data_IF_311156994132
#
_entry.id   IF_311156994132
#
_cell.length_a   1.000
_cell.length_b   1.000
_cell.length_c   1.000
_cell.angle_alpha   90.00
_cell.angle_beta   90.00
_cell.angle_gamma   90.00
#
_symmetry.space_group_name_H-M   'P 1'
#
loop_
_entity.id
_entity.type
_entity.pdbx_description
1 polymer ?
#
# COMPACT_ATOMS: atom_id res chain seq x y z
N UNK A 1 -11.78 4.22 13.60
CA UNK A 1 -13.17 4.34 14.87
C UNK A 1 -13.03 3.71 15.85
N UNK A 2 -13.63 2.20 15.15
CA UNK A 2 -13.35 0.94 16.28
C UNK A 2 -12.61 1.10 17.43
N UNK A 3 -11.28 1.02 17.10
CA UNK A 3 -10.15 0.76 17.98
C UNK A 3 -10.53 2.08 19.02
N UNK A 4 -10.54 3.30 18.51
CA UNK A 4 -11.19 3.71 19.64
C UNK A 4 -12.09 3.13 21.07
N UNK A 5 -13.20 2.47 20.67
CA UNK A 5 -14.17 2.22 21.17
C UNK A 5 -13.07 0.53 22.43
N UNK A 6 -12.60 0.05 21.30
CA UNK A 6 -11.34 -0.60 22.64
C UNK A 6 -10.36 -0.06 23.33
N UNK A 7 -9.89 0.64 22.89
CA UNK A 7 -8.98 1.87 23.77
C UNK A 7 -9.71 2.48 24.97
N UNK A 8 -11.17 2.83 24.88
CA UNK A 8 -11.97 3.22 25.80
C UNK A 8 -12.54 2.19 26.36
N UNK A 9 -13.25 1.29 26.33
CA UNK A 9 -13.14 -0.22 26.91
C UNK A 9 -12.07 -0.61 27.84
N UNK A 10 -10.75 -1.18 27.51
CA UNK A 10 -9.76 -1.40 27.73
C UNK A 10 -9.13 0.28 28.99
N UNK A 11 -9.55 1.22 28.64
CA UNK A 11 -9.40 1.90 30.21
C UNK A 11 -10.22 2.31 31.00
N UNK A 12 -11.74 1.71 30.09
CA UNK A 12 -12.60 1.50 31.75
C UNK A 12 -12.54 0.11 32.55
N UNK A 13 -12.07 -0.47 32.03
CA UNK A 13 -12.04 -1.77 32.52
C UNK A 13 -10.90 -2.15 33.87
N UNK A 14 -11.47 -2.20 34.78
CA UNK A 14 -10.62 -2.22 35.98
C UNK A 14 -9.74 -3.23 35.95
N UNK A 15 -9.22 -4.22 37.51
CA UNK A 15 -8.63 -5.19 37.46
C UNK A 15 -8.86 -6.65 36.76
N UNK A 16 -10.32 -6.58 37.11
CA UNK A 16 -11.01 -8.07 36.67
C UNK A 16 -12.38 -7.63 35.02
N UNK A 17 -12.24 -8.07 34.63
CA UNK A 17 -13.68 -8.48 33.63
C UNK A 17 -13.68 -9.04 32.32
N UNK A 18 -14.42 -8.78 31.31
CA UNK A 18 -14.34 -8.89 30.24
C UNK A 18 -14.77 -7.58 28.97
N UNK A 19 -14.25 -7.40 28.50
CA UNK A 19 -14.41 -7.10 26.95
C UNK A 19 -14.86 -7.80 25.91
N UNK A 20 -16.33 -7.56 25.12
CA UNK A 20 -16.69 -8.57 24.01
C UNK A 20 -16.92 -7.47 23.02
N UNK A 21 -16.67 -7.49 21.12
CA UNK A 21 -16.91 -6.97 20.66
C UNK A 21 -17.26 -7.59 19.33
N UNK A 22 -17.93 -7.05 18.33
CA UNK A 22 -17.83 -7.40 17.30
C UNK A 22 -17.33 -6.04 16.09
N UNK A 23 -15.87 -6.68 14.98
CA UNK A 23 -15.78 -5.36 14.63
C UNK A 23 -15.40 -5.72 13.30
N UNK A 24 -14.83 -4.52 12.45
CA UNK A 24 -13.93 -4.77 11.56
C UNK A 24 -12.58 -5.75 11.91
N UNK A 25 -12.38 -6.80 10.88
CA UNK A 25 -11.50 -7.75 11.59
C UNK A 25 -9.88 -7.39 11.25
N UNK A 26 -9.57 -6.34 11.12
CA UNK A 26 -8.14 -5.56 10.37
C UNK A 26 -6.95 -5.89 11.63
N UNK A 27 -7.99 -5.74 12.91
CA UNK A 27 -6.57 -5.80 13.45
C UNK A 27 -6.05 -7.27 13.65
N UNK A 28 -6.67 -7.83 13.17
CA UNK A 28 -5.68 -9.58 13.14
C UNK A 28 -4.55 -10.04 12.63
N UNK A 29 -5.00 -9.47 11.33
CA UNK A 29 -3.47 -9.34 10.26
C UNK A 29 -3.34 -7.98 9.71
N UNK A 30 -3.58 -6.43 9.97
CA UNK A 30 -3.89 -5.66 9.46
C UNK A 30 -2.39 -5.38 10.06
N UNK A 31 -1.09 -4.21 9.13
CA UNK A 31 0.40 -4.17 9.46
C UNK A 31 0.30 -2.62 10.59
N UNK A 32 -0.87 -1.65 10.45
CA UNK A 32 -1.17 -0.95 11.43
C UNK A 32 -1.67 -1.37 12.57
N UNK A 33 -2.12 -2.48 12.92
CA UNK A 33 -2.35 -2.79 14.31
C UNK A 33 -1.19 -4.08 14.82
N UNK A 34 -0.39 -3.98 14.38
CA UNK A 34 1.20 -4.65 15.48
C UNK A 34 1.22 -4.26 16.94
N UNK A 35 1.00 -2.56 17.05
CA UNK A 35 0.94 -1.94 18.14
C UNK A 35 -0.25 -2.67 18.95
N UNK A 36 -1.54 -2.57 18.50
CA UNK A 36 -2.60 -3.22 18.88
C UNK A 36 -2.73 -3.99 19.53
N UNK A 37 -2.39 -5.29 18.75
CA UNK A 37 -2.41 -6.94 19.14
C UNK A 37 -0.71 -6.39 20.58
N UNK A 38 -0.15 -5.85 20.04
CA UNK A 38 1.06 -6.09 21.15
C UNK A 38 0.45 -5.57 22.71
N UNK A 39 -0.26 -4.16 22.53
CA UNK A 39 -1.21 -4.39 23.39
C UNK A 39 -2.10 -4.91 24.33
N UNK A 40 -2.97 -5.99 23.29
CA UNK A 40 -3.73 -6.73 23.98
C UNK A 40 -2.75 -7.63 24.51
N UNK A 41 -1.61 -8.39 24.42
CA UNK A 41 -0.58 -9.63 24.19
C UNK A 41 -0.23 -8.87 25.95
N UNK A 42 0.30 -7.48 25.76
CA UNK A 42 0.17 -7.15 27.42
C UNK A 42 -0.70 -7.21 28.52
N UNK A 43 -1.81 -6.70 28.16
CA UNK A 43 -2.84 -5.92 29.30
C UNK A 43 -3.47 -6.99 29.21
N UNK A 44 -4.03 -8.07 28.57
CA UNK A 44 -5.06 -9.08 29.13
C UNK A 44 -4.69 -10.33 29.37
N UNK A 45 -4.77 -11.66 29.91
CA UNK A 45 -4.84 -12.84 29.98
C UNK A 45 -5.12 -13.84 29.26
N UNK A 46 -6.48 -13.22 28.64
CA UNK A 46 -7.27 -14.25 27.24
C UNK A 46 -7.15 -13.26 26.24
N UNK A 47 -7.13 -13.76 25.30
CA UNK A 47 -8.03 -13.34 23.78
C UNK A 47 -8.06 -14.24 23.09
N UNK A 48 -9.76 -14.48 22.86
CA UNK A 48 -10.64 -15.03 22.42
C UNK A 48 -10.75 -14.44 20.57
N UNK A 49 -10.79 -14.85 19.69
CA UNK A 49 -11.07 -14.70 18.80
C UNK A 49 -11.74 -15.49 17.44
N UNK A 50 -13.27 -15.42 17.06
CA UNK A 50 -13.83 -15.67 16.42
C UNK A 50 -14.12 -14.82 14.72
N UNK A 51 -13.27 -15.25 14.09
CA UNK A 51 -12.86 -14.74 12.67
C UNK A 51 -14.11 -14.96 11.78
N UNK A 52 -14.82 -14.15 11.41
CA UNK A 52 -16.21 -14.59 10.31
C UNK A 52 -15.66 -14.00 8.94
N UNK A 53 -14.55 -13.60 8.78
CA UNK A 53 -13.87 -13.77 7.07
C UNK A 53 -14.63 -12.68 6.43
N UNK A 54 -15.30 -13.25 5.47
CA UNK A 54 -15.83 -11.84 4.50
C UNK A 54 -15.42 -10.95 4.37
N UNK A 55 -14.23 -10.41 3.87
CA UNK A 55 -13.60 -9.31 3.41
C UNK A 55 -13.97 -9.09 1.87
N UNK A 56 -14.64 -8.70 1.10
CA UNK A 56 -14.65 -8.73 -0.22
C UNK A 56 -13.74 -7.91 -1.14
N UNK A 57 -13.17 -6.90 -0.39
CA UNK A 57 -11.79 -6.12 -0.79
C UNK A 57 -10.90 -7.35 -0.69
N UNK A 58 -10.41 -7.94 -0.32
CA UNK A 58 -9.23 -8.99 0.28
C UNK A 58 -9.64 -10.45 -0.67
N UNK A 59 -10.78 -10.54 -0.74
CA UNK A 59 -11.25 -11.93 -1.62
C UNK A 59 -12.34 -11.34 -2.95
N UNK A 60 -12.21 -11.56 -3.49
CA UNK A 60 -13.00 -10.55 -4.50
C UNK A 60 -13.98 -11.97 -5.29
N UNK A 61 -13.78 -13.26 -4.73
CA UNK A 61 -14.58 -14.46 -5.57
C UNK A 61 -15.57 -14.42 -4.19
N UNK A 62 -16.17 -13.96 -3.61
CA UNK A 62 -17.33 -13.66 -2.47
C UNK A 62 -17.90 -11.97 -2.70
N UNK A 63 -18.35 -12.38 -4.39
CA UNK A 63 -18.97 -11.05 -4.23
C UNK A 63 -20.26 -10.78 -3.86
N UNK A 64 -20.69 -9.28 -3.54
CA UNK A 64 -21.82 -8.51 -3.10
C UNK A 64 -21.80 -8.79 -1.35
N UNK A 65 -23.08 -8.63 -1.02
CA UNK A 65 -23.47 -8.83 0.53
C UNK A 65 -24.01 -10.37 1.04
N UNK A 66 -23.23 -11.03 0.71
CA UNK A 66 -24.30 -12.45 1.08
C UNK A 66 -23.50 -13.24 2.16
N UNK A 67 -21.84 -13.10 1.64
CA UNK A 67 -21.12 -13.62 3.03
C UNK A 67 -21.00 -13.21 4.06
N UNK A 68 -20.90 -11.73 4.25
CA UNK A 68 -20.71 -11.20 5.31
C UNK A 68 -22.10 -11.08 6.19
N UNK A 69 -21.88 -11.06 7.43
CA UNK A 69 -22.76 -11.50 8.64
C UNK A 69 -23.98 -9.80 8.74
N UNK A 70 -23.33 -9.00 8.33
CA UNK A 70 -23.82 -7.76 7.94
C UNK A 70 -24.08 -7.25 7.00
N UNK A 71 -24.30 -8.11 5.67
CA UNK A 71 -24.31 -7.79 4.78
C UNK A 71 -23.38 -6.51 4.29
N UNK A 72 -22.16 -6.39 4.55
CA UNK A 72 -21.46 -5.08 4.11
C UNK A 72 -20.17 -5.67 3.62
N UNK A 73 -19.22 -5.02 3.24
CA UNK A 73 -18.30 -5.08 1.90
C UNK A 73 -16.78 -6.04 2.93
N UNK A 74 -16.72 -5.10 4.35
CA UNK A 74 -15.70 -5.46 5.19
C UNK A 74 -15.77 -6.67 6.11
N UNK A 75 -14.73 -7.23 6.09
CA UNK A 75 -15.32 -8.46 6.72
C UNK A 75 -15.19 -8.19 8.36
N UNK A 76 -15.48 -8.75 9.38
CA UNK A 76 -15.73 -8.91 10.87
C UNK A 76 -15.50 -9.97 11.48
N UNK A 77 -14.65 -9.62 12.71
CA UNK A 77 -14.43 -10.23 13.68
C UNK A 77 -15.22 -10.48 14.89
N UNK A 78 -15.17 -11.45 15.99
CA UNK A 78 -16.16 -11.46 17.02
C UNK A 78 -14.66 -11.35 18.10
N UNK A 79 -14.49 -10.61 18.82
CA UNK A 79 -12.97 -10.59 19.76
C UNK A 79 -13.65 -10.32 21.49
N UNK A 80 -13.03 -11.32 22.20
CA UNK A 80 -13.65 -11.17 23.65
C UNK A 80 -11.73 -11.20 24.10
N UNK A 81 -12.02 -9.83 25.14
CA UNK A 81 -10.58 -9.65 26.12
C UNK A 81 -10.89 -10.10 27.41
N UNK A 82 -10.15 -10.87 28.22
CA UNK A 82 -10.22 -11.15 29.16
C UNK A 82 -8.94 -10.94 30.45
N UNK A 83 -9.89 -9.56 31.70
CA UNK A 83 -8.30 -9.23 32.42
C UNK A 83 -8.55 -9.82 33.57
N UNK A 84 -7.75 -10.30 34.44
CA UNK A 84 -7.59 -11.17 35.87
C UNK A 84 -6.58 -10.02 36.61
N UNK A 85 -6.21 -10.30 37.73
CA UNK A 85 -5.78 -9.83 38.72
C UNK A 85 -4.11 -10.09 38.88
N UNK A 86 -3.62 -11.21 38.42
CA UNK A 86 -2.38 -11.50 37.80
C UNK A 86 -1.53 -11.60 36.49
N UNK A 87 -1.24 -10.72 36.32
CA UNK A 87 0.12 -10.54 35.42
C UNK A 87 1.18 -11.31 35.57
N UNK A 88 0.94 -12.92 35.47
CA UNK A 88 2.59 -13.71 35.99
C UNK A 88 2.58 -14.36 34.45
N UNK A 89 1.90 -14.23 33.73
CA UNK A 89 1.91 -15.65 32.36
C UNK A 89 1.58 -14.60 31.24
N UNK A 90 2.05 -14.31 29.88
CA UNK A 90 1.88 -13.47 28.77
C UNK A 90 0.27 -14.25 28.93
N UNK A 91 -0.36 -13.03 27.79
CA UNK A 91 -1.68 -12.79 26.86
C UNK A 91 -1.97 -14.48 26.47
N UNK A 92 -2.43 -15.70 27.01
CA UNK A 92 -3.01 -16.80 26.04
C UNK A 92 -3.89 -16.16 24.84
N UNK A 93 -3.76 -16.42 23.84
CA UNK A 93 -4.81 -15.67 22.41
C UNK A 93 -4.56 -17.31 21.26
N UNK A 94 -6.32 -17.49 21.25
CA UNK A 94 -7.12 -18.41 20.89
C UNK A 94 -7.63 -17.51 19.45
N UNK A 95 -7.84 -18.44 18.55
CA UNK A 95 -8.13 -17.97 17.26
C UNK A 95 -8.83 -18.99 16.21
N UNK A 96 -10.28 -18.90 15.88
CA UNK A 96 -10.89 -19.85 14.77
C UNK A 96 -11.06 -19.07 13.95
N UNK A 97 -11.51 -19.63 12.70
CA UNK A 97 -12.06 -19.00 11.56
C UNK A 97 -12.92 -19.84 11.59
N UNK A 98 -14.03 -19.15 11.00
CA UNK A 98 -14.98 -19.72 9.64
C UNK A 98 -14.61 -19.80 8.27
N UNK A 99 -15.04 -20.55 7.94
CA UNK A 99 -14.94 -20.75 5.99
C UNK A 99 -15.26 -19.79 5.50
N UNK A 100 -14.74 -19.04 4.89
CA UNK A 100 -14.63 -17.39 3.95
C UNK A 100 -15.77 -17.79 2.58
N UNK A 101 -16.11 -18.90 2.12
CA UNK A 101 -17.09 -18.71 1.19
C UNK A 101 -18.32 -19.23 1.85
N UNK A 102 -18.99 -19.28 3.36
CA UNK A 102 -19.94 -19.67 3.66
C UNK A 102 -21.05 -18.10 3.86
N UNK A 103 -22.40 -18.56 3.34
CA UNK A 103 -22.96 -17.66 3.06
C UNK A 103 -23.83 -16.66 4.57
N UNK A 104 -23.98 -15.85 4.69
CA UNK A 104 -23.92 -15.17 5.79
C UNK A 104 -25.12 -15.86 6.40
N UNK A 105 -26.76 -17.26 6.29
CA UNK A 105 -27.24 -17.97 7.25
C UNK A 105 -26.48 -18.97 7.38
N UNK A 106 -25.16 -19.77 6.92
CA UNK A 106 -24.83 -20.71 7.69
C UNK A 106 -23.75 -20.17 8.24
N UNK A 107 -23.58 -19.08 8.51
CA UNK A 107 -22.57 -18.15 9.83
C UNK A 107 -23.58 -18.07 10.94
N UNK A 108 -24.58 -17.83 10.57
CA UNK A 108 -25.50 -17.66 11.54
C UNK A 108 -25.59 -18.77 12.02
N UNK A 109 -25.90 -19.88 11.76
CA UNK A 109 -26.55 -21.02 11.86
C UNK A 109 -25.76 -21.62 12.73
N UNK A 110 -24.29 -21.40 12.36
CA UNK A 110 -22.93 -22.23 13.29
C UNK A 110 -22.61 -21.13 14.78
N UNK A 111 -22.97 -19.72 14.59
CA UNK A 111 -23.08 -19.07 15.63
C UNK A 111 -24.23 -19.16 16.85
N UNK A 112 -24.93 -19.67 16.15
CA UNK A 112 -26.73 -19.93 17.29
C UNK A 112 -26.11 -21.39 17.78
N UNK A 113 -25.49 -22.64 17.15
CA UNK A 113 -25.05 -23.88 17.76
C UNK A 113 -23.85 -23.91 18.44
N UNK A 114 -23.08 -23.49 18.12
CA UNK A 114 -21.55 -23.62 18.75
C UNK A 114 -21.88 -22.41 19.97
N UNK A 115 -21.67 -23.09 21.08
CA UNK A 115 -21.44 -22.28 22.37
C UNK A 115 -19.71 -22.34 22.41
N UNK A 116 -19.43 -21.13 22.70
CA UNK A 116 -18.17 -20.92 23.26
C UNK A 116 -17.06 -22.06 23.81
N UNK A 117 -17.41 -22.25 24.30
CA UNK A 117 -16.71 -23.69 25.16
C UNK A 117 -15.92 -25.15 23.72
N UNK A 118 -17.16 -24.96 23.03
CA UNK A 118 -16.95 -25.93 21.69
C UNK A 118 -16.40 -25.52 20.72
N UNK A 119 -16.05 -24.44 20.82
CA UNK A 119 -15.35 -24.04 19.46
C UNK A 119 -13.55 -24.34 19.62
N UNK A 120 -13.52 -25.35 18.54
CA UNK A 120 -12.19 -25.76 18.40
C UNK A 120 -11.06 -24.52 17.85
N UNK A 121 -10.13 -23.48 19.21
CA UNK A 121 -9.57 -22.78 18.87
C UNK A 121 -7.98 -22.95 18.36
N UNK A 122 -7.88 -22.44 17.59
CA UNK A 122 -5.82 -22.91 17.77
C UNK A 122 -5.47 -21.52 18.76
N UNK A 123 -4.39 -22.23 19.29
CA UNK A 123 -3.38 -20.95 20.14
C UNK A 123 -2.51 -20.72 19.49
N UNK A 124 -2.88 -19.24 19.32
CA UNK A 124 -1.24 -18.72 18.63
C UNK A 124 -0.52 -17.90 19.44
N UNK A 125 0.85 -18.19 18.97
CA UNK A 125 1.65 -17.57 20.34
C UNK A 125 2.56 -16.96 18.64
N UNK A 126 2.31 -14.87 18.77
CA UNK A 126 2.94 -14.37 18.22
C UNK A 126 3.74 -14.14 17.82
N UNK A 127 4.88 -13.76 16.70
CA UNK A 127 5.91 -13.79 16.74
C UNK A 127 6.50 -12.47 16.96
N UNK A 128 7.97 -12.38 16.39
CA UNK A 128 8.36 -10.90 17.03
C UNK A 128 7.87 -9.93 16.77
N UNK A 129 7.56 -9.35 15.72
CA UNK A 129 6.28 -8.59 15.02
C UNK A 129 5.07 -8.56 15.67
N UNK A 130 4.58 -9.24 16.46
CA UNK A 130 3.47 -9.14 16.94
C UNK A 130 1.93 -9.51 15.88
N UNK A 131 3.10 -10.40 14.80
CA UNK A 131 1.67 -10.79 13.70
C UNK A 131 1.07 -11.69 14.82
N UNK A 132 -0.24 -12.51 14.41
CA UNK A 132 -1.17 -13.51 14.93
C UNK A 132 -1.21 -14.73 13.81
N UNK A 133 -1.23 -14.22 12.67
CA UNK A 133 -1.81 -15.58 11.34
C UNK A 133 -0.97 -15.11 10.79
N UNK A 134 -0.56 -15.55 8.93
CA UNK A 134 0.11 -15.74 8.35
C UNK A 134 1.81 -15.39 8.76
N UNK A 135 2.38 -16.00 9.89
CA UNK A 135 3.34 -15.63 10.00
C UNK A 135 4.59 -16.63 9.46
N UNK A 136 5.50 -15.62 8.88
CA UNK A 136 6.78 -16.43 8.10
C UNK A 136 8.05 -16.91 9.18
N UNK A 137 8.03 -18.32 8.51
CA UNK A 137 8.90 -18.64 9.28
C UNK A 137 10.54 -18.93 8.38
N UNK A 138 11.31 -18.05 7.68
CA UNK A 138 11.76 -17.97 6.48
C UNK A 138 13.27 -16.83 6.83
N UNK A 139 14.05 -17.27 5.83
CA UNK A 139 15.84 -16.29 5.80
C UNK A 139 15.46 -15.13 5.13
N UNK A 140 13.75 -14.74 4.88
CA UNK A 140 13.19 -13.14 4.31
C UNK A 140 14.31 -12.13 4.64
N UNK A 141 14.66 -12.23 5.92
CA UNK A 141 15.55 -11.03 6.09
C UNK A 141 17.30 -11.00 6.40
N UNK A 142 17.51 -12.39 5.93
CA UNK A 142 18.98 -12.14 5.67
C UNK A 142 18.93 -11.93 3.85
N UNK A 143 18.34 -12.21 3.44
CA UNK A 143 18.36 -11.26 2.00
C UNK A 143 18.57 -9.67 2.04
N UNK A 144 19.29 -9.34 0.64
CA UNK A 144 19.72 -8.09 0.31
C UNK A 144 18.12 -7.39 0.14
N UNK A 145 18.34 -6.47 1.01
CA UNK A 145 17.54 -5.41 0.87
C UNK A 145 17.18 -4.30 -0.50
N UNK A 146 16.50 -4.80 -1.81
CA UNK A 146 15.95 -3.41 -3.01
C UNK A 146 15.71 -2.76 -2.58
N UNK A 147 15.15 -1.84 -1.50
CA UNK A 147 14.80 -0.74 -1.55
C UNK A 147 14.96 -0.24 0.95
N UNK A 148 15.23 0.99 0.78
CA UNK A 148 15.57 1.10 2.01
C UNK A 148 15.04 2.78 2.26
N UNK A 149 13.91 3.27 3.24
CA UNK A 149 13.98 4.21 3.73
C UNK A 149 15.03 5.45 3.96
N UNK A 150 16.05 4.60 5.11
CA UNK A 150 17.57 5.58 5.29
C UNK A 150 18.42 5.24 3.97
N UNK A 151 18.63 3.99 3.11
CA UNK A 151 19.16 4.48 1.75
C UNK A 151 18.43 5.98 1.03
N UNK A 152 17.54 6.07 1.10
CA UNK A 152 16.81 7.13 0.13
C UNK A 152 16.78 7.91 0.97
N UNK A 153 17.24 8.59 2.45
CA UNK A 153 17.43 9.35 2.69
C UNK A 153 18.82 9.99 2.71
N UNK A 154 19.64 9.21 2.45
CA UNK A 154 20.84 9.30 2.17
C UNK A 154 21.91 9.75 4.03
N UNK A 155 21.36 8.58 4.80
CA UNK A 155 21.31 7.93 6.39
C UNK A 155 22.28 6.60 5.93
N UNK A 156 22.40 5.44 4.85
CA UNK A 156 22.84 4.47 4.76
C UNK A 156 22.95 4.37 3.20
N UNK A 157 23.71 2.74 2.96
CA UNK A 157 23.83 2.72 1.26
C UNK A 157 23.46 0.98 1.19
N UNK A 158 22.94 0.40 2.39
CA UNK A 158 22.73 -0.88 2.71
C UNK A 158 20.92 -1.52 2.08
N UNK A 159 21.09 -1.16 0.30
CA UNK A 159 20.03 -1.30 -0.48
C UNK A 159 20.25 -1.50 -1.97
N UNK A 160 20.05 -2.57 -2.67
CA UNK A 160 20.40 -2.43 -4.46
C UNK A 160 19.87 -0.85 -4.94
N UNK A 161 18.89 -0.44 -4.55
CA UNK A 161 18.32 0.83 -4.89
C UNK A 161 18.44 2.05 -4.24
N UNK A 162 18.96 3.36 -5.20
CA UNK A 162 18.70 4.81 -3.95
C UNK A 162 17.75 5.55 -4.04
N UNK A 163 16.95 5.29 -5.34
CA UNK A 163 15.45 6.15 -5.27
C UNK A 163 14.89 5.00 -5.43
N UNK A 164 13.71 5.58 -4.80
CA UNK A 164 12.04 4.41 -5.47
C UNK A 164 10.64 5.71 -5.29
N UNK A 165 10.07 4.80 -6.11
CA UNK A 165 8.60 5.94 -6.00
C UNK A 165 7.40 5.23 -5.70
N UNK A 166 6.57 5.68 -5.30
CA UNK A 166 5.12 5.17 -5.88
C UNK A 166 4.88 5.72 -6.96
N UNK A 167 3.87 5.42 -7.55
CA UNK A 167 2.96 5.93 -8.87
C UNK A 167 2.27 6.95 -8.77
N UNK A 168 2.52 7.88 -9.45
CA UNK A 168 1.77 9.24 -9.56
C UNK A 168 0.27 9.08 -9.11
N UNK A 169 -0.20 9.86 -7.97
CA UNK A 169 -1.55 9.93 -7.68
C UNK A 169 -2.02 10.97 -7.84
N UNK A 170 -2.88 11.44 -9.21
CA UNK A 170 -3.25 12.65 -9.84
C UNK A 170 -4.17 13.17 -8.98
N UNK A 171 -5.52 12.62 -7.96
CA UNK A 171 -6.80 12.79 -7.35
C UNK A 171 -7.82 13.50 -8.30
N UNK A 172 -7.64 13.79 -9.74
CA UNK A 172 -8.42 14.06 -10.74
C UNK A 172 -8.52 13.34 -11.93
N UNK A 173 -8.47 11.82 -11.73
CA UNK A 173 -7.66 10.80 -12.50
C UNK A 173 -8.59 11.41 -14.48
N UNK A 174 -9.86 11.96 -13.89
CA UNK A 174 -10.74 12.61 -15.38
C UNK A 174 -10.45 13.25 -16.35
N UNK A 175 -9.78 14.64 -15.55
CA UNK A 175 -9.03 15.82 -15.91
C UNK A 175 -7.72 15.43 -16.77
N UNK A 176 -6.95 14.88 -16.11
CA UNK A 176 -5.34 14.64 -16.21
C UNK A 176 -5.15 13.48 -17.19
N UNK A 177 -5.70 12.75 -17.52
CA UNK A 177 -5.48 11.27 -18.41
C UNK A 177 -6.79 11.46 -18.97
N UNK A 178 -6.30 10.66 -20.79
CA UNK A 178 -7.14 10.36 -21.56
C UNK A 178 -6.59 9.25 -22.36
N UNK A 179 -6.76 8.90 -23.33
CA UNK A 179 -6.63 8.22 -24.66
C UNK A 179 -6.79 9.05 -25.68
N UNK A 180 -6.98 10.13 -25.82
CA UNK A 180 -6.89 10.92 -27.24
C UNK A 180 -5.84 12.00 -25.97
N UNK A 181 -5.10 12.56 -27.02
CA UNK A 181 -4.56 13.77 -26.63
C UNK A 181 -5.27 15.35 -26.86
N UNK A 182 -5.91 15.40 -27.91
CA UNK A 182 -6.74 16.29 -27.98
C UNK A 182 -7.83 16.72 -27.12
N UNK A 183 -8.07 15.66 -26.30
CA UNK A 183 -9.63 15.29 -25.39
C UNK A 183 -8.71 16.04 -24.33
N UNK A 184 -7.42 15.20 -24.29
CA UNK A 184 -6.73 15.58 -23.09
C UNK A 184 -6.25 17.16 -22.50
N UNK A 185 -5.85 17.73 -23.74
CA UNK A 185 -5.65 19.20 -23.81
C UNK A 185 -7.05 20.45 -23.57
N UNK A 186 -7.82 19.23 -24.14
CA UNK A 186 -9.18 20.02 -23.89
C UNK A 186 -9.41 20.34 -22.21
N UNK A 187 -9.47 19.37 -21.61
CA UNK A 187 -10.16 19.30 -20.34
C UNK A 187 -8.88 19.70 -19.39
N UNK A 188 -8.03 19.60 -19.51
CA UNK A 188 -6.51 20.02 -19.17
C UNK A 188 -6.94 21.81 -19.00
N UNK A 189 -7.26 22.40 -20.25
CA UNK A 189 -7.20 24.00 -20.28
C UNK A 189 -8.74 24.43 -19.64
N UNK A 190 -10.00 23.62 -19.71
CA UNK A 190 -10.79 23.84 -19.16
C UNK A 190 -10.52 23.70 -17.48
N UNK A 191 -9.32 22.98 -16.72
CA UNK A 191 -8.94 22.46 -15.43
C UNK A 191 -8.51 23.71 -15.11
N UNK A 192 -7.50 24.36 -15.84
CA UNK A 192 -6.51 25.70 -15.50
C UNK A 192 -7.18 26.55 -15.71
N UNK A 193 -8.61 27.22 -16.20
CA UNK A 193 -8.91 28.07 -16.90
C UNK A 193 -10.10 28.29 -15.42
N UNK A 194 -10.84 27.26 -14.75
CA UNK A 194 -11.38 27.78 -13.96
C UNK A 194 -10.71 28.06 -12.61
N UNK A 195 -9.58 26.57 -12.74
CA UNK A 195 -9.00 27.05 -11.37
C UNK A 195 -7.92 28.58 -11.22
N UNK A 196 -7.64 29.79 -12.61
CA UNK A 196 -7.35 30.38 -13.18
C UNK A 196 -7.96 31.78 -11.99
N UNK A 197 -9.33 31.56 -12.84
CA UNK A 197 -10.30 31.63 -12.66
C UNK A 197 -10.54 31.81 -11.09
N UNK A 198 -10.83 30.90 -10.50
CA UNK A 198 -10.85 30.98 -9.17
C UNK A 198 -9.88 31.70 -7.95
N UNK A 199 -8.61 31.84 -8.96
CA UNK A 199 -7.41 32.21 -7.96
C UNK A 199 -7.60 33.58 -7.75
N UNK A 200 -8.15 34.79 -9.14
CA UNK A 200 -8.57 36.29 -9.63
C UNK A 200 -9.67 36.26 -8.44
N UNK A 201 -10.56 35.31 -8.27
CA UNK A 201 -12.13 35.41 -7.25
C UNK A 201 -12.06 34.05 -6.97
N UNK A 202 -12.36 34.31 -5.41
CA UNK A 202 -12.66 32.95 -4.68
C UNK A 202 -13.60 32.53 -4.10
N UNK A 203 -15.02 33.01 -4.82
CA UNK A 203 -16.35 33.12 -5.02
C UNK A 203 -16.25 32.19 -6.39
N UNK A 204 -15.62 32.51 -6.98
CA UNK A 204 -16.10 32.25 -8.56
C UNK A 204 -17.46 30.83 -9.04
N UNK A 205 -18.41 31.48 -9.26
CA UNK A 205 -19.39 30.52 -9.18
C UNK A 205 -19.25 29.32 -9.85
N UNK A 206 -18.36 29.02 -10.77
CA UNK A 206 -18.00 28.11 -11.33
C UNK A 206 -16.73 26.54 -10.54
N UNK A 207 -16.29 27.43 -9.51
CA UNK A 207 -14.90 26.92 -8.88
C UNK A 207 -15.44 25.54 -8.88
N UNK A 208 -16.77 24.66 -8.58
CA UNK A 208 -16.77 23.39 -7.89
C UNK A 208 -17.04 22.32 -9.69
N UNK A 209 -17.13 23.22 -10.36
CA UNK A 209 -17.09 22.13 -12.16
C UNK A 209 -15.87 21.62 -12.52
N UNK A 210 -14.51 21.88 -12.02
CA UNK A 210 -13.44 21.20 -11.13
C UNK A 210 -13.31 20.73 -10.09
N UNK A 211 -12.96 19.60 -9.99
CA UNK A 211 -12.45 18.17 -8.63
C UNK A 211 -11.35 19.28 -7.98
N UNK A 212 -11.69 19.45 -6.67
CA UNK A 212 -10.40 20.19 -5.71
C UNK A 212 -10.14 18.73 -4.60
N UNK A 213 -8.80 18.91 -4.42
CA UNK A 213 -8.02 17.99 -3.40
C UNK A 213 -7.61 19.20 -2.45
N UNK A 214 -7.00 18.47 -1.19
CA UNK A 214 -6.19 19.46 -0.32
C UNK A 214 -5.10 19.97 -0.86
N UNK A 215 -4.63 19.65 -2.07
CA UNK A 215 -3.11 19.83 -2.63
C UNK A 215 -3.56 21.01 -3.45
N UNK A 216 -4.28 20.81 -3.78
CA UNK A 216 -5.02 21.93 -5.04
C UNK A 216 -5.34 23.35 -4.21
N UNK A 217 -5.90 23.66 -3.31
CA UNK A 217 -6.43 24.62 -2.70
C UNK A 217 -5.46 24.98 -2.00
N UNK A 218 -4.13 24.21 -1.23
CA UNK A 218 -3.01 25.03 -0.50
C UNK A 218 -2.39 25.42 -1.57
N UNK A 219 -2.25 25.43 -2.94
CA UNK A 219 -1.19 25.81 -4.25
C UNK A 219 -2.43 27.07 -4.78
N UNK A 220 -3.36 27.27 -4.88
CA UNK A 220 -4.86 28.29 -4.62
C UNK A 220 -4.52 29.21 -3.69
N UNK A 221 -4.23 29.05 -2.00
CA UNK A 221 -4.28 29.91 -1.26
C UNK A 221 -2.90 30.64 -1.26
N UNK A 222 -1.77 29.42 -1.70
CA UNK A 222 -0.68 30.40 -2.32
C UNK A 222 -0.06 31.26 -3.27
N UNK A 223 -1.19 31.26 -4.32
CA UNK A 223 -1.66 32.49 -5.47
C UNK A 223 -0.47 31.40 -6.09
N UNK A 224 -0.29 30.19 -6.36
CA UNK A 224 0.48 30.02 -7.34
C UNK A 224 -0.44 29.62 -8.91
N UNK A 225 0.19 31.08 -9.99
CA UNK A 225 -0.52 30.54 -11.17
C UNK A 225 0.15 29.18 -12.37
N UNK A 226 -1.16 28.55 -13.12
CA UNK A 226 -0.99 27.99 -14.03
C UNK A 226 -1.56 28.20 -15.33
N UNK A 227 -0.51 28.04 -16.53
CA UNK A 227 -0.63 27.97 -17.75
C UNK A 227 -0.41 26.51 -18.34
N UNK A 228 -1.05 26.29 -19.33
CA UNK A 228 -1.13 25.13 -19.96
C UNK A 228 0.24 25.00 -20.90
N UNK A 229 1.04 23.59 -20.52
CA UNK A 229 2.32 23.22 -21.44
C UNK A 229 2.14 22.12 -22.21
N UNK A 230 2.15 22.14 -23.51
CA UNK A 230 1.83 20.74 -24.34
C UNK A 230 3.08 19.88 -24.06
N UNK A 231 3.82 20.50 -23.74
CA UNK A 231 5.22 19.73 -22.79
C UNK A 231 5.28 18.89 -21.98
N UNK A 232 4.03 19.09 -20.77
CA UNK A 232 3.78 18.60 -19.87
C UNK A 232 3.00 16.63 -20.13
N UNK A 233 2.73 16.65 -21.38
CA UNK A 233 1.69 15.86 -21.79
C UNK A 233 3.00 14.98 -22.11
N UNK A 234 2.83 13.35 -21.64
CA UNK A 234 3.39 12.34 -21.48
C UNK A 234 2.60 11.01 -21.92
N UNK A 235 3.56 9.88 -22.29
CA UNK A 235 2.20 8.70 -21.98
C UNK A 235 2.65 7.85 -20.12
N UNK A 236 1.43 7.88 -19.74
CA UNK A 236 1.59 6.90 -18.47
C UNK A 236 1.32 5.18 -18.44
N UNK A 237 1.96 4.43 -17.95
CA UNK A 237 1.05 3.49 -17.69
C UNK A 237 -0.43 3.56 -16.61
N UNK A 238 -1.63 3.69 -17.15
CA UNK A 238 -2.78 4.11 -16.17
C UNK A 238 -2.84 2.30 -15.33
N UNK A 239 -2.80 1.64 -16.34
CA UNK A 239 -3.28 0.01 -15.53
C UNK A 239 -2.21 -0.70 -16.48
N UNK A 240 -1.87 -2.15 -16.25
CA UNK A 240 -1.08 -3.16 -16.95
C UNK A 240 -1.15 -3.34 -17.88
N UNK A 241 -0.27 -3.16 -19.05
CA UNK A 241 -0.65 -3.17 -20.40
C UNK A 241 -1.40 -1.94 -21.25
N UNK A 242 -1.85 -1.22 -20.27
CA UNK A 242 -2.92 0.20 -20.41
C UNK A 242 -2.45 1.55 -20.66
N UNK A 243 -1.81 2.00 -21.43
CA UNK A 243 -0.93 3.46 -21.90
C UNK A 243 -2.16 4.59 -21.90
N UNK A 244 -1.79 5.60 -21.64
CA UNK A 244 -3.12 6.80 -21.79
C UNK A 244 -2.38 8.04 -21.76
N UNK A 245 -2.69 8.61 -22.61
CA UNK A 245 -1.68 10.32 -22.31
C UNK A 245 -2.42 10.63 -20.83
N UNK A 246 -1.25 11.65 -20.25
CA UNK A 246 -1.07 12.36 -18.96
C UNK A 246 -0.50 13.47 -18.51
N UNK A 247 -1.25 14.35 -18.37
CA UNK A 247 -0.88 15.44 -17.83
C UNK A 247 0.24 15.70 -16.80
N UNK A 248 1.23 15.97 -16.71
CA UNK A 248 2.37 15.58 -15.72
C UNK A 248 2.78 16.97 -14.76
N UNK A 249 1.70 17.78 -13.90
CA UNK A 249 2.08 18.63 -13.26
C UNK A 249 2.38 18.84 -11.71
N UNK A 250 3.47 19.40 -11.50
CA UNK A 250 3.59 19.53 -9.73
C UNK A 250 2.38 19.65 -8.95
N UNK A 251 1.40 20.79 -9.42
CA UNK A 251 0.68 21.63 -8.74
C UNK A 251 -0.77 21.23 -8.89
N UNK A 252 -1.23 20.11 -10.67
CA UNK A 252 -2.63 19.49 -11.05
C UNK A 252 -2.90 18.27 -10.73
N UNK A 253 -1.28 17.65 -9.93
CA UNK A 253 -1.63 16.09 -9.40
C UNK A 253 -1.35 16.35 -8.04
N UNK A 254 -2.25 15.57 -7.00
CA UNK A 254 -1.95 15.54 -5.55
C UNK A 254 -0.52 15.01 -5.24
N UNK A 255 -0.05 13.90 -5.56
CA UNK A 255 0.78 13.34 -5.38
C UNK A 255 1.83 12.80 -6.34
N UNK A 256 2.95 13.64 -6.84
CA UNK A 256 4.09 12.73 -7.94
C UNK A 256 5.46 12.44 -7.29
N UNK A 257 5.63 12.07 -5.89
CA UNK A 257 6.40 11.37 -5.36
C UNK A 257 7.72 12.16 -5.88
N UNK A 258 8.38 11.17 -6.14
CA UNK A 258 9.66 10.98 -6.75
C UNK A 258 10.06 11.39 -8.37
N UNK A 259 8.62 11.38 -8.95
CA UNK A 259 8.68 11.11 -10.61
C UNK A 259 9.56 12.39 -11.52
N UNK A 260 9.39 13.63 -10.54
CA UNK A 260 10.20 15.07 -10.69
C UNK A 260 12.24 14.38 -10.87
N UNK A 261 12.08 13.71 -9.97
CA UNK A 261 13.60 13.16 -9.53
C UNK A 261 13.74 11.64 -10.93
N UNK A 262 13.22 11.33 -11.50
CA UNK A 262 13.23 9.91 -12.34
C UNK A 262 12.90 9.94 -13.80
N UNK A 263 12.13 11.47 -13.71
CA UNK A 263 11.79 11.74 -15.54
C UNK A 263 13.30 12.98 -15.96
N UNK A 264 13.90 12.28 -17.01
CA UNK A 264 14.20 13.37 -17.60
C UNK A 264 13.47 14.06 -18.95
N UNK A 265 13.04 15.23 -19.20
CA UNK A 265 12.44 15.76 -20.53
C UNK A 265 13.23 15.36 -21.78
N UNK A 266 14.85 15.39 -21.75
CA UNK A 266 15.65 15.24 -22.68
C UNK A 266 15.67 13.52 -23.31
N UNK A 267 15.76 12.88 -22.44
CA UNK A 267 15.66 11.17 -22.59
C UNK A 267 14.63 10.55 -22.53
N UNK A 268 14.64 9.40 -23.51
CA UNK A 268 13.07 8.81 -23.82
C UNK A 268 13.24 7.71 -23.19
N UNK A 269 14.16 6.71 -22.44
CA UNK A 269 14.38 5.94 -22.18
C UNK A 269 14.00 5.75 -20.30
N UNK A 270 12.76 6.00 -19.97
CA UNK A 270 12.48 5.82 -18.76
C UNK A 270 12.44 3.87 -18.51
N UNK A 271 13.13 3.52 -17.77
CA UNK A 271 12.65 2.19 -16.98
C UNK A 271 12.69 1.62 -16.15
N UNK A 272 11.35 1.51 -15.72
CA UNK A 272 10.96 1.21 -13.87
C UNK A 272 10.76 -0.64 -14.29
N UNK A 273 11.37 -1.61 -12.66
CA UNK A 273 10.23 -2.18 -12.62
C UNK A 273 9.47 -1.77 -10.92
N UNK A 274 8.30 -2.14 -11.08
CA UNK A 274 6.85 -1.62 -10.84
C UNK A 274 6.54 -3.20 -9.96
N UNK A 275 6.70 -2.98 -8.59
CA UNK A 275 5.89 -4.18 -7.79
C UNK A 275 4.55 -3.57 -6.86
N UNK A 276 4.37 -4.43 -6.23
CA UNK A 276 2.98 -4.37 -5.66
C UNK A 276 3.23 -3.22 -4.36
N UNK A 277 2.39 -2.43 -3.60
CA UNK A 277 2.78 -1.74 -2.66
C UNK A 277 2.43 -2.82 -1.37
N UNK A 278 3.37 -2.98 -0.16
CA UNK A 278 3.46 -3.96 0.67
C UNK A 278 1.97 -4.28 1.40
N UNK A 279 1.16 -3.40 1.45
CA UNK A 279 -0.59 -4.38 1.21
C UNK A 279 -1.39 -4.81 0.66
N UNK A 280 -0.76 -5.26 -0.73
CA UNK A 280 -1.52 -5.93 -1.87
C UNK A 280 -2.11 -7.53 -1.31
N UNK A 281 -3.41 -7.36 -1.06
CA UNK A 281 -4.29 -8.87 -0.95
C UNK A 281 -4.00 -9.95 -2.18
N UNK A 282 -3.37 -9.24 -2.92
CA UNK A 282 -3.03 -10.36 -4.47
C UNK A 282 -1.93 -10.85 -4.50
N UNK A 283 -1.61 -11.94 -4.88
CA UNK A 283 -0.03 -12.92 -5.18
C UNK A 283 0.83 -12.19 -5.47
N UNK A 284 2.13 -12.11 -5.44
CA UNK A 284 2.93 -11.17 -5.98
C UNK A 284 3.35 -10.97 -7.18
N UNK A 285 3.12 -9.89 -7.81
CA UNK A 285 3.71 -9.95 -9.43
C UNK A 285 4.39 -8.75 -9.82
N UNK A 286 4.89 -8.53 -10.99
CA UNK A 286 6.33 -7.34 -11.00
C UNK A 286 5.88 -7.24 -12.71
N UNK A 287 6.05 -5.76 -13.00
CA UNK A 287 5.72 -5.55 -14.06
C UNK A 287 7.04 -4.37 -14.57
N UNK A 288 7.66 -4.02 -15.98
CA UNK A 288 8.61 -3.25 -15.97
C UNK A 288 7.76 -2.13 -17.44
N UNK A 289 7.64 -0.95 -16.83
CA UNK A 289 7.36 -0.30 -17.61
C UNK A 289 8.49 0.79 -18.46
N UNK A 290 8.59 1.23 -19.39
CA UNK A 290 9.10 1.97 -20.28
C UNK A 290 8.35 4.20 -19.85
N UNK A 291 7.43 4.10 -19.00
CA UNK A 291 6.23 5.24 -18.91
C UNK A 291 5.94 5.73 -17.39
N UNK A 292 5.64 6.74 -17.00
CA UNK A 292 5.49 7.20 -16.14
C UNK A 292 4.04 5.97 -15.79
N UNK A 293 4.16 5.99 -14.25
CA UNK A 293 2.94 4.61 -13.91
C UNK A 293 2.05 5.57 -12.86
N UNK A 294 0.86 5.53 -12.69
CA UNK A 294 -0.15 5.88 -12.41
C UNK A 294 0.14 4.99 -10.98
N UNK A 295 -0.74 5.50 -9.59
CA UNK A 295 -0.36 4.92 -8.31
C UNK A 295 -0.99 3.30 -8.15
N UNK A 296 -2.60 3.46 -8.69
CA UNK A 296 -3.20 2.13 -8.91
C UNK A 296 -3.13 1.65 -9.95
N UNK A 297 -1.98 1.61 -11.07
CA UNK A 297 -1.26 0.43 -11.99
C UNK A 297 -1.39 -0.69 -11.05
N UNK A 298 -0.67 -0.48 -9.65
CA UNK A 298 -0.69 -1.86 -9.55
C UNK A 298 -1.18 -2.01 -7.87
N UNK A 299 -1.85 -3.00 -6.94
CA UNK A 299 -2.46 -2.43 -5.98
C UNK A 299 -1.56 -1.84 -4.40
N UNK A 300 -2.16 -1.64 -3.55
CA UNK A 300 -2.18 -1.49 -2.71
C UNK A 300 -0.96 0.05 -2.57
N UNK A 301 -1.18 0.84 -4.29
CA UNK A 301 -0.31 1.64 -4.31
C UNK A 301 1.30 1.08 -5.17
N UNK A 302 1.20 0.62 -5.68
CA UNK A 302 2.40 0.12 -6.41
C UNK A 302 3.80 1.17 -6.01
N UNK A 303 5.04 0.52 -5.91
CA UNK A 303 6.51 0.86 -5.97
C UNK A 303 6.92 0.86 -7.05
N UNK A 304 7.95 1.79 -7.57
CA UNK A 304 8.74 1.99 -8.94
C UNK A 304 10.25 1.97 -8.71
N UNK A 305 10.96 1.28 -9.30
CA UNK A 305 12.05 1.10 -8.92
C UNK A 305 12.86 1.68 -10.30
N UNK A 306 13.18 3.13 -10.22
CA UNK A 306 14.00 3.09 -12.09
C UNK A 306 15.14 2.69 -12.07
N UNK A 307 15.88 2.64 -13.19
CA UNK A 307 17.03 2.13 -13.39
C UNK A 307 17.76 3.53 -13.43
N UNK A 308 17.51 4.86 -13.65
CA UNK A 308 17.89 6.00 -13.27
C UNK A 308 17.24 6.77 -12.76
N UNK A 309 18.08 7.90 -12.18
CA UNK A 309 17.53 9.04 -11.55
C UNK A 309 18.24 10.11 -11.78
N UNK A 310 17.68 11.58 -11.74
CA UNK A 310 18.33 12.74 -11.49
C UNK A 310 19.44 12.85 -11.17
N UNK A 311 20.60 13.23 -11.98
CA UNK A 311 21.77 13.83 -10.75
C UNK A 311 21.84 15.74 -10.37
N UNK A 312 22.47 16.33 -9.58
CA UNK A 312 22.85 17.78 -9.40
C UNK A 312 22.51 18.48 -10.73
N UNK A 313 23.21 17.96 -12.09
CA UNK A 313 23.55 18.65 -13.10
C UNK A 313 21.92 18.53 -13.97
N UNK A 314 20.85 18.16 -13.88
CA UNK A 314 19.73 17.31 -14.22
C UNK A 314 20.21 16.18 -15.00
N UNK A 315 21.47 15.42 -15.64
CA UNK A 315 22.35 14.59 -16.17
C UNK A 315 21.34 12.85 -15.79
N UNK A 316 20.75 12.23 -16.41
CA UNK A 316 20.32 11.18 -16.04
C UNK A 316 21.46 9.84 -15.41
N UNK A 317 21.71 9.29 -14.13
CA UNK A 317 22.34 8.82 -13.50
C UNK A 317 22.05 7.25 -12.82
N UNK A 318 22.85 5.49 -12.66
CA UNK A 318 22.24 5.01 -12.47
C UNK A 318 21.88 4.59 -10.91
N UNK A 319 20.67 4.29 -10.87
CA UNK A 319 20.30 4.24 -9.51
C UNK A 319 20.01 3.55 -8.34
N UNK A 320 21.71 2.94 -8.44
CA UNK A 320 21.89 1.76 -7.66
C UNK A 320 23.51 2.22 -6.67
N UNK A 321 23.21 1.71 -5.10
CA UNK A 321 23.88 2.32 -4.45
C UNK A 321 25.35 1.33 -4.94
N UNK A 322 26.78 1.90 -4.37
CA UNK A 322 28.08 1.25 -4.56
C UNK A 322 27.77 0.02 -3.97
N UNK A 323 27.70 0.06 -2.44
CA UNK A 323 27.17 -1.15 -1.51
C UNK A 323 26.28 -2.34 -2.15
N UNK A 324 25.48 -2.26 -2.43
CA UNK A 324 24.35 -3.04 -3.73
C UNK A 324 25.35 -3.78 -4.70
N UNK A 325 26.18 -2.49 -5.71
CA UNK A 325 26.88 -3.43 -6.61
C UNK A 325 27.99 -4.53 -6.26
N UNK A 326 28.29 -4.28 -5.01
CA UNK A 326 29.80 -4.36 -4.63
C UNK A 326 29.01 -5.94 -3.76
N UNK A 327 27.97 -6.26 -3.65
CA UNK A 327 27.41 -7.31 -2.84
C UNK A 327 27.58 -8.47 -3.86
N UNK A 328 26.92 -8.19 -5.54
CA UNK A 328 26.82 -9.49 -6.53
C UNK A 328 28.19 -9.34 -7.19
N UNK A 329 29.20 -8.40 -7.17
CA UNK A 329 30.33 -8.31 -7.95
C UNK A 329 31.04 -9.42 -6.91
N UNK A 330 30.94 -9.32 -5.07
CA UNK A 330 31.82 -10.10 -4.49
C UNK A 330 30.98 -11.45 -4.28
N UNK A 331 29.73 -11.99 -4.45
CA UNK A 331 29.18 -12.93 -4.46
C UNK A 331 29.90 -14.10 -5.05
N UNK A 332 29.80 -13.42 -6.97
CA UNK A 332 29.74 -13.96 -8.02
C UNK A 332 31.06 -14.36 -8.03
N UNK A 333 32.22 -12.81 -7.67
CA UNK A 333 33.77 -12.96 -7.81
C UNK A 333 33.79 -12.46 -9.53
N UNK A 334 32.90 -11.71 -10.38
CA UNK A 334 32.86 -11.34 -11.32
C UNK A 334 32.64 -9.25 -11.03
N UNK A 335 34.03 -8.57 -11.59
CA UNK A 335 33.82 -7.56 -11.71
C UNK A 335 33.30 -6.69 -12.79
N UNK A 336 33.05 -7.42 -13.79
CA UNK A 336 32.31 -7.16 -14.73
C UNK A 336 31.21 -6.92 -14.69
N UNK A 337 30.29 -7.09 -14.05
CA UNK A 337 29.09 -7.07 -13.40
C UNK A 337 28.47 -5.90 -13.30
N UNK A 338 27.57 -5.15 -14.25
CA UNK A 338 27.48 -3.53 -14.09
C UNK A 338 26.02 -4.08 -13.65
N UNK A 339 25.47 -2.52 -12.84
CA UNK A 339 24.13 -2.12 -12.77
C UNK A 339 23.17 -2.00 -13.14
N UNK A 340 23.18 -2.59 -14.75
CA UNK A 340 22.49 -2.48 -15.65
C UNK A 340 21.92 -4.09 -15.23
N UNK A 341 22.88 -4.99 -15.59
CA UNK A 341 23.00 -6.57 -14.99
C UNK A 341 21.81 -6.66 -13.81
N UNK A 342 22.28 -6.09 -12.99
CA UNK A 342 21.82 -6.12 -11.53
C UNK A 342 20.56 -5.60 -11.78
N UNK A 343 20.13 -4.59 -11.97
CA UNK A 343 18.51 -4.17 -12.61
C UNK A 343 17.73 -5.44 -13.51
N UNK A 344 18.04 -6.54 -14.34
CA UNK A 344 17.93 -7.24 -15.17
C UNK A 344 17.48 -8.46 -14.32
N UNK A 345 18.79 -8.90 -13.64
CA UNK A 345 18.64 -9.86 -12.44
C UNK A 345 17.55 -9.74 -11.52
N UNK A 346 17.33 -8.60 -10.69
CA UNK A 346 16.24 -8.04 -10.15
C UNK A 346 15.04 -8.66 -10.41
N UNK A 347 14.76 -8.25 -11.67
CA UNK A 347 13.44 -8.29 -12.51
C UNK A 347 13.12 -10.04 -12.66
N UNK A 348 14.31 -10.69 -13.18
CA UNK A 348 14.19 -12.49 -13.24
C UNK A 348 14.14 -12.64 -12.18
N UNK A 349 14.49 -12.55 -11.20
CA UNK A 349 14.31 -13.19 -9.66
C UNK A 349 12.84 -12.95 -9.22
N UNK A 350 12.52 -11.55 -9.53
CA UNK A 350 11.16 -11.42 -8.99
C UNK A 350 10.22 -12.05 -9.98
N UNK A 351 10.35 -12.51 -10.97
CA UNK A 351 9.48 -13.42 -11.78
C UNK A 351 10.04 -15.17 -11.23
N UNK A 352 10.80 -15.37 -10.49
CA UNK A 352 10.98 -16.69 -10.43
C UNK A 352 9.95 -17.22 -9.33
N UNK A 353 9.09 -18.52 -9.60
CA UNK A 353 8.36 -19.38 -9.17
C UNK A 353 8.72 -19.51 -7.96
N UNK A 354 9.71 -20.39 -7.55
CA UNK A 354 10.37 -20.63 -6.77
C UNK A 354 10.77 -19.55 -5.72
N UNK A 355 11.09 -18.90 -6.17
CA UNK A 355 11.22 -17.31 -5.04
C UNK A 355 10.00 -16.87 -4.46
N UNK A 356 8.88 -17.34 -5.01
CA UNK A 356 7.25 -16.11 -4.97
C UNK A 356 6.72 -17.23 -3.36
N UNK A 357 7.46 -18.52 -4.31
CA UNK A 357 6.68 -19.84 -3.65
C UNK A 357 7.02 -20.13 -2.15
N UNK A 358 8.08 -19.12 -1.88
CA UNK A 358 9.13 -19.65 -0.33
C UNK A 358 8.77 -18.22 0.12
N UNK A 359 8.35 -16.84 -0.09
CA UNK A 359 8.47 -16.01 0.46
C UNK A 359 6.81 -15.44 0.29
N UNK A 360 5.96 -16.63 -0.13
CA UNK A 360 4.57 -15.72 -0.13
C UNK A 360 4.00 -16.12 0.67
#
# INVERSE_FOLDING_TARGET
MYTRFYRWSMDRIENRGIIGFVTNRSFIDGRAFDGFRKIIENDFSHCYVVDTQSDVRTNPKIAGTTHNVFGIQTGVAIMFLIKGDKRSEACKIYYSSLPDEWRKEEKYSWLREKQIEKIEFEKITPDSKHNWINQSDNDFEELIPLIDKNVKAGKSEKAIFKLYSRGVASQRDEWVYDFSKESLQTKVKYLIDVYQKTLANSDYPEKYSIKWDRELTKYLERRIQKEFDPNQILISSYRPYLKQYFYFDKHLNGMTYQWFDIISKDQPDLLNICIPGLSSPKEFHVLATNSIIDLNALPAGGQNLPLFKRGQNNELIENFTNWGLNQFTKHYNDQSITKKDIFHYVYAVLHNPAYRKKYE
#
